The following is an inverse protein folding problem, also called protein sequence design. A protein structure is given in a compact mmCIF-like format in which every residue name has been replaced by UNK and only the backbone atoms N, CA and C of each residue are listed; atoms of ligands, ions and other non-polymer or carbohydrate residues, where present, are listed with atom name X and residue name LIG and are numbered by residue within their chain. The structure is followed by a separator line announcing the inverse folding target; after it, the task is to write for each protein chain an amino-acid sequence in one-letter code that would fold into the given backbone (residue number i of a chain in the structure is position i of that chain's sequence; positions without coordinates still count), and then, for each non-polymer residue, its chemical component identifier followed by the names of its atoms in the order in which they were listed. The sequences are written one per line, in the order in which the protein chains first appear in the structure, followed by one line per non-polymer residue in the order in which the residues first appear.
data_IF_158170110730
#
_entry.id   IF_158170110730
#
_cell.length_a   1.000
_cell.length_b   1.000
_cell.length_c   1.000
_cell.angle_alpha   90.00
_cell.angle_beta   90.00
_cell.angle_gamma   90.00
#
_symmetry.space_group_name_H-M   'P 1'
#
loop_
_entity.id
_entity.type
_entity.pdbx_description
1 polymer ?
#
# COMPACT_ATOMS: atom_id res chain seq x y z
N UNK A 1 -9.06 -14.00 18.11
CA UNK A 1 -8.14 -13.81 18.24
C UNK A 1 -8.51 -13.63 17.34
N UNK A 2 -8.39 -13.82 17.35
CA UNK A 2 -8.09 -13.18 17.20
C UNK A 2 -8.31 -12.76 16.19
N UNK A 3 -8.44 -12.78 16.16
CA UNK A 3 -7.72 -12.81 15.80
C UNK A 3 -7.61 -11.97 15.37
N UNK A 4 -8.22 -11.79 15.38
CA UNK A 4 -7.92 -11.66 14.67
C UNK A 4 -7.35 -11.02 14.25
N UNK A 5 -7.31 -11.42 13.84
CA UNK A 5 -6.76 -11.39 14.13
C UNK A 5 -6.18 -11.50 13.43
N UNK A 6 -7.00 -11.43 13.71
CA UNK A 6 -5.50 -11.80 13.52
C UNK A 6 -4.73 -12.19 12.64
N UNK A 7 -3.94 -11.11 12.01
CA UNK A 7 -2.98 -11.33 10.95
C UNK A 7 -1.90 -11.53 11.65
N UNK A 8 -1.23 -12.44 11.23
CA UNK A 8 -0.20 -13.07 11.28
C UNK A 8 1.08 -12.13 12.11
N UNK A 9 1.88 -11.93 13.24
CA UNK A 9 2.44 -11.10 13.74
C UNK A 9 3.19 -11.31 14.25
N UNK A 10 4.44 -11.20 13.28
CA UNK A 10 6.09 -10.96 14.30
C UNK A 10 6.45 -10.57 14.88
N UNK A 11 6.61 -10.98 16.21
CA UNK A 11 6.84 -10.37 17.55
C UNK A 11 7.69 -9.02 17.31
N UNK A 12 8.96 -8.77 16.06
CA UNK A 12 10.00 -7.42 16.41
C UNK A 12 9.07 -6.56 15.66
N UNK A 13 7.66 -6.83 14.86
CA UNK A 13 7.19 -5.60 14.67
C UNK A 13 6.28 -4.96 15.30
N UNK A 14 6.43 -5.36 17.08
CA UNK A 14 5.38 -4.63 17.96
C UNK A 14 6.18 -3.35 18.57
N UNK A 15 7.34 -3.43 18.32
CA UNK A 15 8.05 -2.01 19.06
C UNK A 15 7.77 -0.81 18.08
N UNK A 16 7.55 -1.49 16.79
CA UNK A 16 7.83 -0.51 15.37
C UNK A 16 6.44 -0.43 14.64
N UNK A 17 5.45 -1.03 15.38
CA UNK A 17 4.22 -0.64 15.16
C UNK A 17 4.26 0.63 14.63
N UNK A 18 3.31 0.49 13.14
CA UNK A 18 3.53 1.65 12.86
C UNK A 18 1.74 2.16 11.87
N UNK A 19 0.75 2.85 12.08
CA UNK A 19 -0.74 2.49 11.56
C UNK A 19 -0.58 3.70 10.50
N UNK A 20 -0.55 3.18 9.01
CA UNK A 20 -0.71 3.75 7.74
C UNK A 20 -1.73 4.49 7.25
N UNK A 21 -3.02 4.58 8.33
CA UNK A 21 -4.48 5.04 7.86
C UNK A 21 -4.11 6.72 8.14
N UNK A 22 -4.97 7.14 6.98
CA UNK A 22 -4.96 8.21 7.09
C UNK A 22 -4.89 8.93 5.64
N UNK A 23 -4.76 10.15 5.24
CA UNK A 23 -4.23 10.35 4.04
C UNK A 23 -3.29 9.86 2.91
N UNK A 24 -3.60 8.95 1.83
CA UNK A 24 -2.61 8.67 0.83
C UNK A 24 -2.50 9.58 -0.25
N UNK A 25 -2.06 9.94 -1.47
CA UNK A 25 -2.44 10.17 -2.68
C UNK A 25 -2.89 8.83 -3.49
N UNK A 26 -3.65 9.42 -4.69
CA UNK A 26 -4.14 8.14 -5.35
C UNK A 26 -4.27 8.73 -6.20
N UNK A 27 -4.30 7.82 -7.51
CA UNK A 27 -4.62 8.36 -8.32
C UNK A 27 -5.83 6.60 -9.05
N UNK A 28 -6.22 7.31 -10.41
CA UNK A 28 -6.98 6.23 -11.09
C UNK A 28 -6.52 5.88 -12.50
N UNK A 29 -6.36 5.05 -13.29
CA UNK A 29 -5.30 4.56 -14.01
C UNK A 29 -6.23 3.98 -15.20
N UNK A 30 -7.21 4.50 -15.41
CA UNK A 30 -8.18 4.07 -16.83
C UNK A 30 -7.65 3.44 -17.92
N UNK A 31 -6.36 4.22 -18.42
CA UNK A 31 -5.56 3.98 -19.79
C UNK A 31 -4.40 2.98 -19.25
N UNK A 32 -4.17 2.39 -18.16
CA UNK A 32 -3.50 1.34 -17.73
C UNK A 32 -1.75 1.93 -17.92
N UNK A 33 -1.38 3.24 -17.62
CA UNK A 33 -0.73 3.90 -18.06
C UNK A 33 0.28 3.96 -16.82
N UNK A 34 0.34 3.37 -15.99
CA UNK A 34 1.06 4.13 -14.44
C UNK A 34 2.40 3.02 -14.24
N UNK A 35 2.19 1.75 -14.98
CA UNK A 35 3.78 0.75 -15.25
C UNK A 35 4.27 1.63 -16.39
N UNK A 36 3.87 1.84 -17.32
CA UNK A 36 4.61 2.40 -18.08
C UNK A 36 5.32 3.63 -17.96
N UNK A 37 4.51 4.51 -17.24
CA UNK A 37 5.08 5.85 -17.12
C UNK A 37 5.60 6.22 -15.57
N UNK A 38 6.19 4.47 -15.08
CA UNK A 38 6.17 4.50 -13.25
C UNK A 38 5.93 5.62 -12.50
N UNK A 39 4.78 5.00 -12.13
CA UNK A 39 3.96 5.36 -11.20
C UNK A 39 4.91 5.36 -10.00
N UNK A 40 5.44 3.93 -9.97
CA UNK A 40 5.75 3.93 -8.41
C UNK A 40 7.61 4.32 -8.35
N UNK A 41 7.75 5.22 -9.23
CA UNK A 41 9.05 5.46 -9.18
C UNK A 41 9.33 6.85 -7.83
N UNK A 42 9.98 6.95 -6.88
CA UNK A 42 10.17 7.78 -6.04
C UNK A 42 10.31 9.07 -6.37
N UNK A 43 9.95 9.82 -5.73
CA UNK A 43 9.70 11.03 -6.06
C UNK A 43 7.94 11.68 -6.93
N UNK A 44 7.84 10.47 -7.39
CA UNK A 44 6.21 11.26 -8.64
C UNK A 44 5.04 11.24 -7.29
N UNK A 45 4.56 11.97 -7.83
CA UNK A 45 3.30 12.55 -6.60
C UNK A 45 2.01 11.92 -7.74
N UNK A 46 1.12 11.64 -7.06
CA UNK A 46 0.07 10.93 -7.70
C UNK A 46 -1.17 12.72 -7.64
N UNK A 47 -2.17 12.45 -8.72
CA UNK A 47 -2.97 13.61 -8.38
C UNK A 47 -3.91 13.60 -7.86
N UNK A 48 -4.65 12.96 -6.69
CA UNK A 48 -5.41 13.04 -5.79
C UNK A 48 -5.12 12.56 -4.19
N UNK A 49 -5.85 13.21 -3.51
CA UNK A 49 -5.56 12.54 -2.14
C UNK A 49 -7.21 11.46 -1.46
N UNK A 50 -6.68 10.77 -0.86
CA UNK A 50 -7.82 9.37 -0.32
C UNK A 50 -7.27 8.87 1.32
N UNK A 51 -8.59 8.95 1.69
CA UNK A 51 -8.46 8.17 3.01
C UNK A 51 -8.19 7.23 3.41
N UNK A 52 -7.67 6.14 3.59
CA UNK A 52 -7.21 5.20 3.96
C UNK A 52 -7.59 4.84 5.20
N UNK A 53 -8.92 3.76 5.58
CA UNK A 53 -9.12 2.60 5.23
C UNK A 53 -10.33 2.95 4.12
N UNK A 54 -10.99 3.79 3.89
CA UNK A 54 -11.93 3.93 3.07
C UNK A 54 -11.39 3.83 1.36
N UNK A 55 -12.65 3.16 1.07
CA UNK A 55 -12.87 2.94 -0.50
C UNK A 55 -13.26 3.97 -1.17
N UNK A 56 -12.43 4.33 -2.59
CA UNK A 56 -12.64 5.73 -3.03
C UNK A 56 -14.18 5.88 -3.23
N UNK A 57 -15.05 4.78 -3.52
CA UNK A 57 -16.54 5.11 -3.44
C UNK A 57 -17.15 5.90 -2.42
N UNK A 58 -16.51 5.48 -1.76
CA UNK A 58 -17.33 6.36 0.10
C UNK A 58 -17.00 7.82 -0.15
N UNK A 59 -18.02 8.63 0.26
CA UNK A 59 -18.05 9.74 0.65
C UNK A 59 -16.86 10.74 1.66
N UNK A 60 -16.25 9.21 2.66
CA UNK A 60 -15.38 9.46 3.52
C UNK A 60 -13.84 9.49 3.18
N UNK A 61 -13.07 8.86 2.28
CA UNK A 61 -12.53 9.10 1.94
C UNK A 61 -11.92 10.10 1.04
N UNK A 62 -13.10 11.51 0.55
CA UNK A 62 -12.48 12.29 -0.40
C UNK A 62 -12.77 12.22 -1.38
N UNK A 63 -12.44 10.91 -2.68
CA UNK A 63 -12.96 10.99 -3.95
C UNK A 63 -14.19 10.78 -3.90
N UNK A 64 -15.21 9.51 -3.32
CA UNK A 64 -16.79 9.91 -3.29
C UNK A 64 -17.01 9.83 -4.94
N UNK A 65 -16.15 8.91 -6.06
CA UNK A 65 -16.18 8.44 -7.05
C UNK A 65 -17.09 6.94 -7.30
N UNK A 66 -18.29 7.08 -8.26
CA UNK A 66 -19.12 5.97 -8.07
C UNK A 66 -19.07 5.25 -9.54
N UNK A 67 -18.07 5.76 -10.30
CA UNK A 67 -17.74 5.26 -11.71
C UNK A 67 -17.01 4.09 -10.91
N UNK A 68 -17.00 3.42 -11.66
CA UNK A 68 -16.13 1.72 -11.45
C UNK A 68 -15.05 2.17 -12.37
N UNK A 69 -13.67 1.90 -11.77
CA UNK A 69 -12.69 1.77 -12.40
C UNK A 69 -11.58 0.73 -11.75
N UNK A 70 -11.20 -0.04 -12.93
CA UNK A 70 -10.43 -1.39 -12.93
C UNK A 70 -8.81 -0.74 -12.17
N UNK A 71 -8.13 -0.07 -12.65
CA UNK A 71 -6.95 -0.18 -12.04
C UNK A 71 -7.22 1.37 -11.06
N UNK A 72 -6.23 1.21 -9.87
CA UNK A 72 -6.02 2.73 -8.98
C UNK A 72 -4.59 2.03 -8.54
N UNK A 73 -4.30 3.57 -8.10
CA UNK A 73 -2.54 3.50 -6.96
C UNK A 73 -3.02 4.30 -6.32
N UNK A 74 -2.45 3.75 -4.75
CA UNK A 74 -2.04 4.97 -3.95
C UNK A 74 -0.83 4.66 -3.66
N UNK A 75 0.02 6.02 -2.72
CA UNK A 75 1.56 6.23 -2.33
C UNK A 75 1.10 7.05 -1.31
N UNK A 76 2.31 6.62 -0.34
CA UNK A 76 2.44 7.28 1.09
C UNK A 76 4.15 7.83 1.49
N UNK A 77 4.07 8.49 1.86
CA UNK A 77 5.48 8.55 2.07
C UNK A 77 5.19 8.67 4.05
N UNK A 78 6.55 7.84 4.24
CA UNK A 78 6.15 8.07 5.96
C UNK A 78 7.83 7.95 6.59
N UNK A 79 7.94 7.94 7.86
CA UNK A 79 9.31 7.38 8.27
C UNK A 79 9.10 6.39 9.24
N UNK A 80 10.18 5.85 9.54
CA UNK A 80 9.98 4.30 9.92
C UNK A 80 11.76 4.50 11.06
N UNK A 81 11.36 3.91 11.97
CA UNK A 81 12.83 2.97 12.68
C UNK A 81 13.58 2.25 11.94
N UNK A 82 15.02 2.50 11.33
CA UNK A 82 15.45 1.21 11.02
C UNK A 82 15.34 -0.19 11.55
N UNK A 83 15.06 -1.41 11.41
CA UNK A 83 14.88 -2.48 12.43
C UNK A 83 16.22 -2.98 13.11
N UNK A 84 16.18 -3.32 13.70
CA UNK A 84 17.26 -3.66 14.68
C UNK A 84 18.14 -5.29 13.98
N UNK A 85 19.45 -5.20 13.77
CA UNK A 85 19.75 -6.21 12.91
C UNK A 85 19.52 -7.37 13.15
N UNK A 86 18.87 -8.62 12.21
CA UNK A 86 18.40 -9.79 12.52
C UNK A 86 17.15 -9.63 12.75
N UNK A 87 16.34 -8.35 12.35
CA UNK A 87 14.74 -8.06 12.35
C UNK A 87 14.28 -7.97 11.36
N UNK A 88 12.91 -8.23 10.62
CA UNK A 88 12.53 -7.24 9.76
C UNK A 88 11.59 -6.38 9.77
N UNK A 89 11.41 -5.45 8.77
CA UNK A 89 10.01 -4.76 9.06
C UNK A 89 8.81 -5.46 7.43
N UNK A 90 8.11 -5.40 8.43
CA UNK A 90 6.87 -5.99 7.46
C UNK A 90 5.95 -4.77 7.12
N UNK A 91 5.34 -4.60 5.85
CA UNK A 91 3.79 -4.03 5.64
C UNK A 91 2.80 -4.73 6.17
N UNK A 92 1.94 -4.65 6.35
CA UNK A 92 0.98 -5.22 6.73
C UNK A 92 -0.60 -5.10 5.80
N UNK A 93 -1.44 -5.72 4.81
CA UNK A 93 -2.28 -5.12 4.19
C UNK A 93 -3.40 -5.95 4.82
N UNK A 94 -4.77 -5.38 4.97
CA UNK A 94 -5.68 -6.27 4.98
C UNK A 94 -6.21 -6.29 3.53
N UNK A 95 -7.61 -7.04 3.52
CA UNK A 95 -7.73 -7.81 2.17
C UNK A 95 -7.50 -6.84 0.96
N UNK A 96 -7.21 -6.57 -0.26
CA UNK A 96 -7.11 -5.92 -1.32
C UNK A 96 -7.65 -7.07 -2.28
N UNK A 97 -8.74 -6.42 -2.53
CA UNK A 97 -9.29 -7.22 -4.07
C UNK A 97 -9.15 -6.60 -5.24
N UNK A 98 -8.35 -6.81 -6.33
CA UNK A 98 -8.58 -8.61 -6.88
C UNK A 98 -6.73 -8.39 -6.69
N UNK A 99 -6.01 -7.58 -6.74
CA UNK A 99 -4.71 -8.08 -7.69
C UNK A 99 -4.11 -7.16 -6.65
N UNK A 100 -3.17 -6.75 -6.02
CA UNK A 100 -1.83 -5.95 -5.41
C UNK A 100 -0.73 -6.01 -5.83
N UNK A 101 0.04 -4.89 -6.70
CA UNK A 101 1.52 -5.00 -6.61
C UNK A 101 1.99 -4.26 -5.53
N UNK A 102 2.66 -4.03 -4.98
CA UNK A 102 3.69 -3.08 -3.81
C UNK A 102 4.93 -2.90 -4.38
N UNK A 103 4.93 -1.40 -4.09
CA UNK A 103 6.14 -0.99 -4.46
C UNK A 103 6.77 0.06 -2.84
N UNK A 104 8.06 -0.52 -2.95
CA UNK A 104 8.48 0.20 -1.52
C UNK A 104 10.13 0.89 -2.13
N UNK A 105 9.80 2.25 -1.87
CA UNK A 105 11.12 2.86 -2.71
C UNK A 105 11.31 2.97 -3.95
N UNK A 106 10.09 2.43 -4.86
CA UNK A 106 10.52 2.51 -6.26
C UNK A 106 10.84 0.82 -6.80
N UNK A 107 10.90 0.09 -5.74
CA UNK A 107 11.31 -1.06 -6.41
C UNK A 107 9.98 -1.95 -5.53
N UNK A 108 9.68 -3.18 -7.08
CA UNK A 108 8.45 -4.01 -6.51
C UNK A 108 8.84 -5.01 -5.40
N UNK A 109 7.93 -5.03 -4.49
CA UNK A 109 8.83 -5.51 -3.00
C UNK A 109 7.61 -7.11 -2.58
N UNK A 110 6.40 -7.34 -3.73
CA UNK A 110 5.45 -7.88 -3.29
C UNK A 110 4.00 -8.08 -4.75
N UNK A 111 3.80 -9.22 -4.51
CA UNK A 111 2.65 -9.15 -5.16
C UNK A 111 1.07 -9.72 -4.65
N UNK A 112 0.02 -9.40 -4.45
CA UNK A 112 -0.87 -10.51 -4.02
C UNK A 112 -1.89 -10.93 -5.08
N UNK A 113 -2.44 -12.23 -5.48
CA UNK A 113 -3.53 -12.02 -6.22
C UNK A 113 -4.29 -12.94 -4.83
N UNK A 114 -5.99 -12.53 -5.63
CA UNK A 114 -6.71 -13.24 -5.52
C UNK A 114 -8.18 -12.58 -4.23
N UNK A 115 -8.97 -12.62 -3.63
CA UNK A 115 -9.49 -12.04 -3.02
C UNK A 115 -9.66 -11.63 -1.56
N UNK A 116 -9.83 -11.00 -1.06
CA UNK A 116 -10.20 -11.00 0.78
C UNK A 116 -9.14 -11.69 2.01
N UNK A 117 -8.09 -11.35 1.46
CA UNK A 117 -7.18 -12.65 2.19
C UNK A 117 -5.94 -11.39 2.38
N UNK A 118 -5.75 -10.98 4.28
CA UNK A 118 -4.80 -10.09 4.52
C UNK A 118 -3.20 -10.43 3.99
N UNK A 119 -1.97 -9.77 3.66
CA UNK A 119 -0.68 -10.33 3.71
C UNK A 119 -0.01 -9.32 4.11
N UNK A 120 1.12 -9.38 3.54
CA UNK A 120 2.29 -8.96 4.34
C UNK A 120 3.64 -8.77 2.93
N UNK A 121 3.87 -7.87 2.90
CA UNK A 121 4.95 -7.42 2.32
C UNK A 121 6.40 -7.29 2.89
N UNK A 122 7.74 -7.37 2.58
CA UNK A 122 8.76 -7.69 3.42
C UNK A 122 9.16 -6.33 3.00
N UNK A 123 9.56 -5.12 3.93
CA UNK A 123 9.93 -3.95 3.49
C UNK A 123 11.83 -4.26 3.76
N UNK A 124 11.94 -5.15 4.55
CA UNK A 124 13.23 -4.76 4.90
C UNK A 124 14.27 -4.70 3.54
N UNK A 125 14.50 -5.24 2.53
CA UNK A 125 15.74 -5.41 1.29
C UNK A 125 15.52 -4.11 0.78
N UNK A 126 14.65 -3.37 0.85
CA UNK A 126 14.52 -1.80 -0.21
C UNK A 126 14.45 -0.48 1.01
N UNK A 127 14.53 -0.67 2.04
CA UNK A 127 14.73 0.50 2.95
C UNK A 127 15.95 1.32 2.24
N UNK A 128 15.50 2.53 2.79
CA UNK A 128 16.63 3.95 2.34
C UNK A 128 16.68 4.35 3.34
N UNK A 129 17.76 5.98 3.73
CA UNK A 129 18.08 6.78 4.50
C UNK A 129 16.43 7.53 4.18
N UNK A 130 16.37 8.04 5.43
CA UNK A 130 15.24 9.12 5.60
C UNK A 130 13.82 8.57 5.16
N UNK A 131 13.02 9.39 4.49
CA UNK A 131 11.24 8.60 4.54
C UNK A 131 11.33 7.66 3.39
N UNK A 132 10.71 6.69 4.17
CA UNK A 132 10.39 5.37 3.04
C UNK A 132 8.65 6.17 2.20
N UNK A 133 9.11 5.11 0.96
CA UNK A 133 8.03 5.70 0.20
C UNK A 133 6.90 4.18 -0.42
N UNK A 134 5.91 4.70 -0.46
CA UNK A 134 5.66 2.76 -0.60
C UNK A 134 4.17 3.02 -1.78
N UNK A 135 4.16 2.61 -2.83
CA UNK A 135 3.28 2.63 -4.01
C UNK A 135 2.55 1.49 -4.12
N UNK A 136 1.55 1.35 -4.05
CA UNK A 136 0.29 0.23 -4.43
C UNK A 136 -0.37 0.13 -5.67
N UNK A 137 -0.39 -0.45 -6.19
CA UNK A 137 -1.11 -0.74 -7.82
C UNK A 137 -1.97 -1.91 -7.61
N UNK A 138 -3.74 -1.65 -7.35
CA UNK A 138 -4.77 -2.42 -7.24
C UNK A 138 -5.59 -2.54 -8.75
N UNK A 139 -5.18 -4.07 -8.92
CA UNK A 139 -6.57 -3.86 -10.22
C UNK A 139 -7.62 -5.10 -9.81
N UNK A 140 -8.53 -4.31 -10.53
CA UNK A 140 -9.78 -5.16 -9.84
C UNK A 140 -10.77 -4.86 -10.88
N UNK A 141 -11.20 -5.97 -11.99
CA UNK A 141 -12.02 -6.18 -12.93
C UNK A 141 -13.75 -6.37 -12.56
N UNK A 142 -14.37 -4.96 -12.97
CA UNK A 142 -15.44 -5.11 -12.34
C UNK A 142 -16.61 -6.19 -14.07
#
# INVERSE_FOLDING_TARGET
MSRKNQYPRPQFVRSQWKNLNGTWEFAFDDADRGIEEKWYETGKHLDREIQVPFVYQCELSGINDQTPHDIVWYKKRFSVEKPEEGKELLLHFEAVDYEAVVYVNGQQAGKHTGGYTPFAVNMTPYLVEGEQEITVRVYDSH
#
